data_IF_002083940274
#
_entry.id   IF_002083940274
#
_cell.length_a   1.000
_cell.length_b   1.000
_cell.length_c   1.000
_cell.angle_alpha   90.00
_cell.angle_beta   90.00
_cell.angle_gamma   90.00
#
_symmetry.space_group_name_H-M   'P 1'
#
loop_
_entity.id
_entity.type
_entity.pdbx_description
1 polymer ?
#
# COMPACT_ATOMS: atom_id res chain seq x y z
N UNK A 1 -0.63 11.54 16.83
CA UNK A 1 0.62 11.30 15.78
C UNK A 1 0.48 9.97 15.62
N UNK A 2 0.59 10.10 13.99
CA UNK A 2 0.69 8.68 13.39
C UNK A 2 2.75 8.32 13.10
N UNK A 3 2.97 7.24 13.07
CA UNK A 3 4.11 6.76 11.92
C UNK A 3 4.13 6.10 10.95
N UNK A 4 4.82 6.73 10.11
CA UNK A 4 4.44 5.86 8.67
C UNK A 4 6.34 5.26 8.63
N UNK A 5 6.61 3.64 8.40
CA UNK A 5 7.98 3.49 8.22
C UNK A 5 7.93 2.73 6.74
N UNK A 6 8.72 4.10 5.47
CA UNK A 6 8.81 3.22 4.22
C UNK A 6 9.97 2.07 4.20
N UNK A 7 9.44 0.80 3.63
CA UNK A 7 10.08 -0.32 3.48
C UNK A 7 10.56 0.23 1.92
N UNK A 8 9.67 0.39 1.45
CA UNK A 8 10.19 0.90 -0.32
C UNK A 8 8.77 2.12 -0.62
N UNK A 9 10.02 2.61 -1.95
CA UNK A 9 8.84 3.96 -2.28
C UNK A 9 9.18 3.74 -3.75
N UNK A 10 9.89 2.64 -4.49
CA UNK A 10 10.12 3.06 -6.25
C UNK A 10 8.72 1.90 -6.42
N UNK A 11 8.35 2.28 -8.07
CA UNK A 11 7.76 1.91 -8.78
C UNK A 11 7.84 -0.19 -8.90
N UNK A 12 7.00 -0.23 -10.13
CA UNK A 12 6.86 -1.70 -10.79
C UNK A 12 8.45 -2.03 -11.18
N UNK A 13 9.57 -1.35 -11.49
CA UNK A 13 10.43 -0.98 -12.45
C UNK A 13 11.72 -0.86 -11.03
N UNK A 14 11.56 -0.77 -9.38
CA UNK A 14 12.23 -0.36 -8.72
C UNK A 14 13.53 -0.10 -9.35
N UNK A 15 13.23 1.15 -9.59
CA UNK A 15 14.39 2.45 -10.35
C UNK A 15 15.79 2.31 -9.27
N UNK A 16 17.02 2.68 -9.26
CA UNK A 16 18.39 2.35 -8.76
C UNK A 16 18.42 3.58 -7.38
N UNK A 17 18.23 2.73 -5.82
CA UNK A 17 18.18 3.14 -5.06
C UNK A 17 16.66 3.19 -4.49
N UNK A 18 15.73 2.77 -5.20
CA UNK A 18 14.37 2.60 -4.66
C UNK A 18 13.64 0.67 -4.42
N UNK A 19 12.96 0.68 -3.83
CA UNK A 19 12.75 -0.69 -3.84
C UNK A 19 11.04 -0.71 -3.97
N UNK A 20 10.33 -1.75 -4.23
CA UNK A 20 8.94 -1.47 -4.40
C UNK A 20 8.19 -1.03 -3.42
N UNK A 21 7.37 -0.64 -3.41
CA UNK A 21 6.61 0.29 -2.66
C UNK A 21 5.57 -0.66 -1.78
N UNK A 22 6.08 0.02 -0.54
CA UNK A 22 5.42 -0.77 0.89
C UNK A 22 5.75 0.44 2.29
N UNK A 23 4.64 0.13 3.03
CA UNK A 23 5.02 0.88 3.99
C UNK A 23 4.42 0.00 5.50
N UNK A 24 5.22 0.61 6.28
CA UNK A 24 4.00 -0.09 8.01
C UNK A 24 3.70 1.47 8.86
N UNK A 25 1.96 1.38 9.16
CA UNK A 25 2.13 1.97 9.84
C UNK A 25 1.62 2.16 11.05
N UNK A 26 1.87 2.83 12.53
CA UNK A 26 1.99 2.69 13.60
C UNK A 26 2.30 1.14 14.06
N UNK A 27 3.43 0.65 13.23
CA UNK A 27 3.99 -0.57 13.88
C UNK A 27 3.17 -1.77 13.95
N UNK A 28 1.91 -1.88 13.15
CA UNK A 28 0.81 -2.71 13.25
C UNK A 28 0.31 -3.21 12.25
N UNK A 29 0.43 -2.12 11.51
CA UNK A 29 -0.21 -2.43 9.85
C UNK A 29 0.56 -1.99 8.66
N UNK A 30 0.89 -3.50 8.05
CA UNK A 30 1.54 -3.23 6.73
C UNK A 30 0.43 -3.14 5.29
N UNK A 31 0.68 -1.91 4.87
CA UNK A 31 0.39 -1.69 3.22
C UNK A 31 1.27 -2.32 2.50
N UNK A 32 0.48 -3.26 1.27
CA UNK A 32 1.45 -3.74 0.37
C UNK A 32 2.64 -4.68 0.70
N UNK A 33 2.11 -5.81 0.86
CA UNK A 33 2.98 -7.02 1.20
C UNK A 33 4.02 -7.44 -0.46
N UNK A 34 4.79 -6.38 -0.80
CA UNK A 34 5.49 -6.12 -1.40
C UNK A 34 6.87 -7.49 -1.87
N UNK A 35 7.32 -7.58 -2.85
CA UNK A 35 8.49 -8.81 -2.82
C UNK A 35 9.50 -8.52 -1.93
N UNK A 36 9.88 -7.47 -1.72
CA UNK A 36 10.91 -7.19 -0.71
C UNK A 36 10.72 -6.89 1.17
N UNK A 37 9.02 -6.83 1.23
CA UNK A 37 8.40 -6.15 2.50
C UNK A 37 9.31 -7.41 3.44
N UNK A 38 9.30 -8.53 3.65
CA UNK A 38 9.66 -9.51 4.98
C UNK A 38 11.10 -8.81 5.16
N UNK A 39 11.86 -8.96 4.51
CA UNK A 39 13.75 -8.37 4.35
C UNK A 39 13.50 -7.07 5.17
N UNK A 40 12.74 -6.03 4.59
CA UNK A 40 12.35 -4.89 5.13
C UNK A 40 12.11 -4.63 6.02
N UNK A 41 10.98 -5.25 6.18
CA UNK A 41 10.60 -5.53 7.87
C UNK A 41 11.43 -5.59 9.07
N UNK A 42 12.34 -6.32 8.77
CA UNK A 42 13.19 -6.84 9.39
C UNK A 42 14.10 -5.89 9.38
N UNK A 43 15.01 -5.14 8.55
CA UNK A 43 15.94 -4.45 8.68
C UNK A 43 15.45 -3.02 9.58
N UNK A 44 14.21 -2.54 9.21
CA UNK A 44 13.01 -1.74 10.10
C UNK A 44 13.09 -2.23 11.10
N UNK A 45 13.23 -2.82 12.00
CA UNK A 45 13.34 -3.88 13.40
C UNK A 45 11.72 -4.19 13.85
N UNK A 46 11.42 -4.30 13.06
CA UNK A 46 9.60 -4.99 12.86
C UNK A 46 10.05 -6.55 13.32
N UNK A 47 9.17 -7.31 13.26
CA UNK A 47 8.80 -8.62 13.20
C UNK A 47 7.38 -9.17 12.12
N UNK A 48 7.47 -9.96 11.94
CA UNK A 48 6.37 -10.30 10.88
C UNK A 48 5.12 -10.61 11.69
N UNK A 49 5.47 -11.35 12.51
CA UNK A 49 4.54 -11.79 13.91
C UNK A 49 3.98 -11.04 14.75
N UNK A 50 3.90 -9.62 14.50
CA UNK A 50 3.35 -8.39 15.18
C UNK A 50 2.62 -7.04 14.49
N UNK A 51 2.94 -7.84 13.04
CA UNK A 51 1.59 -7.00 11.93
C UNK A 51 0.07 -7.62 12.72
N UNK A 52 -0.58 -6.66 12.53
CA UNK A 52 -1.78 -7.09 12.90
C UNK A 52 -3.00 -7.32 11.86
N UNK A 53 -2.42 -6.20 10.69
CA UNK A 53 -3.22 -5.89 9.55
C UNK A 53 -2.67 -6.14 8.33
N UNK A 54 -2.65 -6.56 7.24
CA UNK A 54 -2.11 -6.57 5.90
C UNK A 54 -3.03 -5.60 4.77
N UNK A 55 -2.59 -4.46 4.12
CA UNK A 55 -3.78 -3.93 3.15
C UNK A 55 -3.07 -4.11 1.91
N UNK A 56 -4.31 -4.46 1.10
CA UNK A 56 -3.20 -4.77 -0.59
C UNK A 56 -4.83 -3.94 -1.49
N UNK A 57 -3.63 -3.03 -2.20
CA UNK A 57 -4.44 -1.84 -2.84
C UNK A 57 -5.44 -3.05 -4.29
N UNK A 58 -4.21 -3.40 -4.77
CA UNK A 58 -4.96 -4.14 -5.88
C UNK A 58 -3.49 -5.52 -6.05
N UNK A 59 -3.91 -6.63 -6.90
CA UNK A 59 -3.45 -7.89 -6.99
C UNK A 59 -1.94 -7.62 -8.02
N UNK A 60 -0.95 -6.13 -8.67
CA UNK A 60 0.01 -6.01 -9.34
C UNK A 60 1.26 -7.05 -8.78
N UNK A 61 1.84 -7.71 -8.87
CA UNK A 61 3.20 -8.27 -8.62
C UNK A 61 3.91 -7.52 -7.18
N UNK A 62 4.24 -6.15 -7.73
CA UNK A 62 4.87 -5.84 -6.93
C UNK A 62 3.89 -5.26 -5.70
N UNK A 63 2.83 -5.37 -5.32
CA UNK A 63 2.35 -4.76 -4.20
C UNK A 63 2.03 -6.33 -3.95
N UNK A 64 1.67 -7.36 -4.04
CA UNK A 64 1.60 -8.37 -2.94
C UNK A 64 2.46 -9.73 -3.15
N UNK A 65 2.94 -10.08 -4.35
CA UNK A 65 3.96 -11.12 -4.50
C UNK A 65 5.13 -11.38 -3.21
N UNK A 66 4.80 -10.55 -2.38
CA UNK A 66 5.84 -10.61 -0.73
C UNK A 66 5.11 -11.62 -0.57
N UNK A 67 3.70 -11.69 -0.24
CA UNK A 67 2.27 -12.52 0.91
C UNK A 67 3.39 -13.54 1.04
N UNK A 68 3.43 -14.55 0.32
CA UNK A 68 3.88 -16.26 0.29
C UNK A 68 5.21 -15.86 1.60
N UNK A 69 6.10 -14.83 1.38
CA UNK A 69 7.00 -15.08 2.42
C UNK A 69 6.96 -14.50 4.16
N UNK A 70 5.91 -13.21 3.66
CA UNK A 70 4.95 -12.58 5.15
C UNK A 70 4.14 -13.53 5.47
N UNK A 71 3.24 -14.33 4.96
CA UNK A 71 2.76 -15.10 6.03
C UNK A 71 3.57 -16.31 6.45
N UNK A 72 4.20 -17.00 5.54
CA UNK A 72 5.01 -17.97 6.42
C UNK A 72 5.71 -17.29 7.82
N UNK A 73 6.01 -16.19 7.64
CA UNK A 73 7.01 -15.28 8.53
C UNK A 73 6.03 -14.70 9.67
N UNK A 74 4.66 -14.36 9.21
CA UNK A 74 3.84 -14.44 10.31
C UNK A 74 3.12 -15.31 10.83
N UNK A 75 3.23 -16.74 10.74
CA UNK A 75 2.66 -17.88 11.61
C UNK A 75 3.71 -18.48 12.35
N UNK A 76 4.91 -18.57 11.35
CA UNK A 76 6.14 -18.83 12.82
C UNK A 76 6.26 -17.92 13.61
N UNK A 77 6.04 -16.57 13.54
CA UNK A 77 6.55 -15.56 14.51
C UNK A 77 5.23 -14.91 15.40
N UNK A 78 3.75 -15.08 15.03
CA UNK A 78 2.81 -14.23 15.35
C UNK A 78 1.87 -15.29 16.47
N UNK A 79 2.16 -16.50 16.68
CA UNK A 79 1.67 -17.47 17.95
C UNK A 79 0.01 -17.23 18.13
N UNK A 80 -0.62 -17.84 17.59
CA UNK A 80 -2.21 -17.62 17.80
C UNK A 80 -2.70 -16.18 18.31
N UNK A 81 -1.51 -15.46 17.09
CA UNK A 81 -2.44 -14.16 16.80
C UNK A 81 -3.46 -13.86 16.19
N UNK A 82 -4.43 -12.99 15.76
CA UNK A 82 -5.24 -12.85 14.58
C UNK A 82 -4.06 -11.68 14.04
N UNK A 83 -4.44 -12.20 12.53
CA UNK A 83 -3.67 -11.71 10.83
C UNK A 83 -5.10 -10.82 10.39
N UNK A 84 -5.38 -9.87 10.19
CA UNK A 84 -6.25 -9.33 9.36
C UNK A 84 -5.57 -9.24 7.60
N UNK A 85 -6.53 -9.56 6.57
CA UNK A 85 -5.73 -8.60 5.49
C UNK A 85 -7.02 -8.41 4.88
N UNK A 86 -6.33 -7.44 4.47
CA UNK A 86 -8.01 -6.44 3.49
C UNK A 86 -7.47 -6.28 2.03
N UNK A 87 -8.60 -6.35 1.13
CA UNK A 87 -8.09 -6.08 0.15
C UNK A 87 -9.09 -5.97 -1.17
N UNK A 88 -9.25 -6.26 -2.33
CA UNK A 88 -10.04 -6.16 -3.42
C UNK A 88 -11.12 -7.79 -3.17
N UNK A 89 -12.18 -7.32 -3.86
CA UNK A 89 -12.82 -8.44 -3.89
C UNK A 89 -12.09 -9.83 -4.71
N UNK A 90 -12.20 -10.85 -4.23
CA UNK A 90 -11.70 -12.30 -4.68
C UNK A 90 -10.02 -12.51 -4.13
N UNK A 91 -10.09 -11.75 -2.52
CA UNK A 91 -8.72 -11.16 -1.95
C UNK A 91 -8.36 -12.91 -1.88
N UNK A 92 -8.93 -13.48 -0.88
CA UNK A 92 -8.39 -15.04 -0.14
C UNK A 92 -8.32 -15.55 -1.43
N UNK A 93 -9.05 -15.96 -2.67
CA UNK A 93 -8.67 -16.75 -3.83
C UNK A 93 -7.43 -16.23 -4.67
N UNK A 94 -7.27 -15.07 -4.33
CA UNK A 94 -5.85 -14.69 -5.14
C UNK A 94 -4.87 -14.68 -4.34
N UNK A 95 -4.46 -14.70 -2.98
CA UNK A 95 -3.03 -14.80 -2.30
C UNK A 95 -3.33 -16.27 -2.08
N UNK A 96 -4.38 -17.02 -2.05
CA UNK A 96 -3.89 -18.65 -2.45
C UNK A 96 -3.66 -19.08 -3.85
N UNK A 97 -3.89 -18.62 -4.84
CA UNK A 97 -3.20 -18.83 -6.16
C UNK A 97 -2.04 -18.94 -5.81
N UNK A 98 -1.62 -17.38 -5.46
CA UNK A 98 -0.08 -17.05 -5.47
C UNK A 98 0.63 -18.14 -4.60
N UNK A 99 0.26 -18.82 -3.42
CA UNK A 99 0.82 -19.84 -2.86
C UNK A 99 0.63 -21.00 -3.77
N UNK A 100 -0.14 -21.38 -4.63
CA UNK A 100 0.23 -22.62 -5.25
C UNK A 100 0.75 -22.47 -6.37
N UNK A 101 1.00 -21.05 -7.43
CA UNK A 101 2.01 -20.96 -8.05
C UNK A 101 3.44 -21.05 -7.30
N UNK A 102 3.77 -20.64 -6.32
CA UNK A 102 4.59 -20.58 -5.82
C UNK A 102 5.42 -22.23 -5.25
N UNK A 103 4.02 -22.88 -5.23
CA UNK A 103 4.50 -24.08 -5.00
C UNK A 103 4.05 -24.53 -3.23
N UNK A 104 4.39 -23.75 -2.53
CA UNK A 104 4.09 -23.73 -1.38
C UNK A 104 3.01 -23.58 -0.47
N UNK A 105 1.79 -24.10 -0.76
CA UNK A 105 0.55 -23.98 -0.42
C UNK A 105 0.01 -24.19 0.79
N UNK A 106 1.18 -25.41 1.80
CA UNK A 106 0.98 -25.66 2.54
C UNK A 106 0.95 -24.42 3.50
N UNK A 107 1.53 -23.59 3.65
CA UNK A 107 2.23 -22.63 4.17
C UNK A 107 0.53 -21.73 4.76
N UNK A 108 -0.97 -21.80 3.80
CA UNK A 108 -1.65 -21.40 4.31
C UNK A 108 -2.21 -21.99 4.93
N UNK A 109 -2.35 -23.46 5.14
CA UNK A 109 -2.84 -24.56 5.66
C UNK A 109 -2.00 -23.98 7.21
N UNK A 110 -0.97 -24.17 7.19
CA UNK A 110 0.32 -23.60 8.29
C UNK A 110 -0.09 -22.45 9.05
N UNK A 111 -0.69 -21.63 8.37
CA UNK A 111 -0.88 -20.07 9.43
C UNK A 111 -1.97 -20.23 9.43
N UNK A 112 -2.90 -21.06 8.88
CA UNK A 112 -4.63 -21.06 9.75
C UNK A 112 -4.56 -22.10 10.91
N UNK A 113 -3.31 -22.74 11.28
CA UNK A 113 -3.23 -23.29 12.67
C UNK A 113 -2.49 -22.90 13.43
N UNK A 114 -2.01 -21.84 12.86
CA UNK A 114 -0.75 -20.87 14.20
C UNK A 114 -1.87 -19.37 14.46
N UNK A 115 -2.53 -19.28 13.45
CA UNK A 115 -3.13 -17.64 13.17
C UNK A 115 -4.42 -17.88 13.02
N UNK A 116 -5.55 -16.74 13.39
CA UNK A 116 -6.63 -16.29 13.38
C UNK A 116 -6.78 -15.56 12.01
N UNK A 117 -6.55 -16.36 11.01
CA UNK A 117 -6.55 -15.41 9.74
C UNK A 117 -7.87 -14.87 9.27
N UNK A 118 -8.17 -13.75 8.91
CA UNK A 118 -8.93 -13.34 9.12
C UNK A 118 -8.96 -12.53 7.25
N UNK A 119 -9.87 -12.66 6.19
CA UNK A 119 -10.02 -11.66 4.89
C UNK A 119 -11.55 -11.30 4.57
N UNK A 120 -10.82 -9.58 5.00
CA UNK A 120 -11.82 -8.89 4.74
C UNK A 120 -12.14 -8.23 2.90
N UNK A 121 -12.86 -8.46 2.58
CA UNK A 121 -13.01 -7.70 1.03
C UNK A 121 -13.47 -6.37 1.44
N UNK A 122 -13.24 -5.29 0.75
CA UNK A 122 -13.67 -3.68 0.44
C UNK A 122 -14.81 -3.61 -0.62
N UNK A 123 -16.01 -3.10 -0.06
CA UNK A 123 -16.94 -2.44 -0.59
C UNK A 123 -17.25 -1.32 -0.12
N UNK A 124 -16.62 -0.28 0.25
CA UNK A 124 -16.54 0.65 0.06
C UNK A 124 -17.05 1.99 1.74
N UNK A 125 -17.53 0.89 2.17
CA UNK A 125 -17.88 1.21 3.47
C UNK A 125 -17.31 1.63 4.87
N UNK A 126 -16.92 2.00 5.57
CA UNK A 126 -16.64 1.92 6.33
C UNK A 126 -16.18 0.84 7.16
N UNK A 127 -15.00 0.12 7.71
CA UNK A 127 -14.40 -1.35 8.16
C UNK A 127 -13.79 -0.85 9.18
N UNK A 128 -13.91 -2.50 10.10
CA UNK A 128 -13.09 -2.64 11.02
C UNK A 128 -11.92 -3.63 10.60
N UNK A 129 -11.42 -3.49 10.92
CA UNK A 129 -10.22 -4.40 11.14
C UNK A 129 -9.01 -5.10 12.06
N UNK A 130 -9.05 -5.57 13.28
CA UNK A 130 -8.11 -4.99 14.27
C UNK A 130 -8.34 -4.00 14.85
N UNK A 131 -7.05 -3.02 14.96
CA UNK A 131 -7.10 -2.12 15.74
C UNK A 131 -7.28 -0.89 14.43
N UNK A 132 -7.18 -1.43 13.29
CA UNK A 132 -7.46 -0.28 11.75
C UNK A 132 -9.00 -0.09 11.58
N UNK A 133 -9.29 1.12 11.40
CA UNK A 133 -10.15 1.60 11.01
C UNK A 133 -10.32 2.18 9.87
N UNK A 134 -10.96 1.63 8.35
CA UNK A 134 -10.66 1.97 6.94
C UNK A 134 -11.75 1.82 6.34
N UNK A 135 -12.01 2.90 5.29
CA UNK A 135 -12.72 2.96 4.30
C UNK A 135 -11.98 2.71 2.60
N UNK A 136 -12.47 1.60 1.97
CA UNK A 136 -11.52 1.71 0.64
C UNK A 136 -12.37 2.86 -0.47
N UNK A 137 -11.60 3.18 -1.06
CA UNK A 137 -12.22 3.81 -2.30
C UNK A 137 -11.89 3.25 -3.47
N UNK A 138 -12.88 3.31 -4.72
CA UNK A 138 -12.10 2.83 -5.59
C UNK A 138 -11.44 3.71 -6.57
N UNK A 139 -10.13 3.81 -7.00
CA UNK A 139 -9.63 4.57 -8.17
C UNK A 139 -9.31 3.70 -9.14
N UNK A 140 -8.89 4.34 -10.51
CA UNK A 140 -8.93 4.24 -11.95
C UNK A 140 -7.14 3.96 -12.02
N UNK A 141 -6.95 2.83 -12.14
CA UNK A 141 -5.54 2.25 -12.61
C UNK A 141 -5.33 1.62 -14.23
N UNK A 142 -6.11 0.41 -14.28
CA UNK A 142 -5.73 -0.49 -15.30
C UNK A 142 -7.49 -1.17 -15.66
N UNK A 143 -7.83 -1.54 -16.96
CA UNK A 143 -8.94 -1.97 -17.30
C UNK A 143 -9.68 -3.34 -16.64
N UNK A 144 -8.56 -3.96 -16.27
CA UNK A 144 -9.05 -5.40 -15.69
C UNK A 144 -8.55 -5.80 -14.25
N UNK A 145 -7.94 -4.99 -13.51
CA UNK A 145 -8.16 -5.24 -12.08
C UNK A 145 -9.23 -3.85 -11.68
N UNK A 146 -9.68 -4.48 -10.16
CA UNK A 146 -10.01 -3.04 -9.22
C UNK A 146 -8.92 -2.98 -8.45
N UNK A 147 -8.73 -1.74 -8.64
CA UNK A 147 -7.86 -0.96 -7.56
C UNK A 147 -8.56 0.14 -6.35
N UNK A 148 -8.14 0.19 -5.68
CA UNK A 148 -8.60 0.85 -4.20
C UNK A 148 -7.41 1.66 -3.72
N UNK A 149 -7.90 2.76 -3.48
CA UNK A 149 -6.90 3.78 -2.62
C UNK A 149 -7.73 3.76 -0.88
N UNK A 150 -7.39 4.08 -0.08
CA UNK A 150 -7.83 3.80 1.63
C UNK A 150 -7.78 4.93 2.19
N UNK A 151 -8.50 4.94 3.24
CA UNK A 151 -8.60 6.08 4.25
C UNK A 151 -8.29 4.93 5.72
N UNK A 152 -7.60 5.78 6.02
CA UNK A 152 -7.33 5.17 7.38
C UNK A 152 -7.60 6.60 9.15
N UNK A 153 -8.37 5.91 9.55
CA UNK A 153 -8.97 6.76 10.82
C UNK A 153 -8.02 6.36 11.64
N UNK A 154 -7.53 8.04 12.44
CA UNK A 154 -6.70 7.59 13.68
C UNK A 154 -7.33 8.48 14.42
N UNK A 155 -6.89 8.40 15.45
CA UNK A 155 -7.51 9.95 16.69
C UNK A 155 -6.95 11.06 16.28
N UNK A 156 -7.70 12.05 15.93
CA UNK A 156 -7.88 13.27 15.27
C UNK A 156 -6.75 13.51 13.79
N UNK A 157 -6.13 12.39 13.16
CA UNK A 157 -6.06 12.49 11.59
C UNK A 157 -6.17 11.35 10.71
N UNK A 158 -6.73 11.45 9.59
CA UNK A 158 -7.23 10.79 8.83
C UNK A 158 -5.60 10.37 7.72
N UNK A 159 -5.15 9.49 7.52
CA UNK A 159 -4.37 9.09 6.52
C UNK A 159 -4.79 8.31 5.48
N UNK A 160 -4.53 9.25 4.08
CA UNK A 160 -4.98 8.69 2.56
C UNK A 160 -3.82 7.38 1.88
N UNK A 161 -4.44 6.57 1.55
CA UNK A 161 -3.26 5.83 0.98
C UNK A 161 -3.66 5.98 -1.01
N UNK A 162 -3.66 6.04 -1.78
CA UNK A 162 -4.21 6.10 -3.21
C UNK A 162 -3.80 4.38 -3.35
N UNK A 163 -3.06 4.17 -3.42
CA UNK A 163 -2.79 2.58 -4.14
C UNK A 163 -2.57 3.24 -5.66
N UNK A 164 -2.15 2.31 -6.60
CA UNK A 164 -1.84 2.68 -8.12
C UNK A 164 -2.89 3.56 -8.74
N UNK A 165 -3.34 4.71 -9.73
CA UNK A 165 -4.34 5.10 -9.79
C UNK A 165 -3.64 6.43 -11.28
N UNK A 166 -4.20 7.07 -11.82
CA UNK A 166 -3.98 8.14 -12.59
C UNK A 166 -5.21 9.22 -11.85
N UNK A 167 -5.19 10.68 -12.54
CA UNK A 167 -6.50 11.37 -11.58
C UNK A 167 -7.51 11.00 -12.22
N UNK A 168 -8.66 10.83 -11.11
CA UNK A 168 -9.98 10.41 -11.03
C UNK A 168 -10.63 11.03 -9.87
N UNK A 169 -12.36 10.49 -9.73
CA UNK A 169 -12.62 10.97 -8.79
C UNK A 169 -12.68 10.46 -6.96
N UNK A 170 -12.41 9.13 -7.18
CA UNK A 170 -11.71 8.32 -6.71
C UNK A 170 -10.21 9.07 -5.60
N UNK A 171 -9.63 9.48 -6.43
CA UNK A 171 -8.21 10.23 -5.79
C UNK A 171 -8.41 11.64 -5.32
N UNK A 172 -9.93 12.04 -5.82
CA UNK A 172 -10.31 13.71 -5.46
C UNK A 172 -10.45 13.30 -4.22
N UNK A 173 -11.74 12.11 -4.11
CA UNK A 173 -12.31 11.89 -2.57
C UNK A 173 -11.78 11.60 -1.35
N UNK A 174 -10.38 10.79 -1.90
CA UNK A 174 -9.04 10.19 -1.03
C UNK A 174 -8.85 11.89 -0.63
N UNK A 175 -7.94 12.52 -1.70
CA UNK A 175 -7.23 13.72 -0.88
C UNK A 175 -8.51 15.07 -0.23
N UNK A 176 -9.61 14.33 -0.26
CA UNK A 176 -11.19 15.48 0.28
C UNK A 176 -11.11 14.84 1.48
N UNK A 177 -10.84 13.95 1.80
CA UNK A 177 -11.01 13.37 3.11
C UNK A 177 -9.50 12.71 4.17
N UNK A 178 -8.57 13.53 3.84
CA UNK A 178 -7.36 12.92 3.79
C UNK A 178 -6.83 14.78 4.78
N UNK A 179 -6.03 14.16 6.09
CA UNK A 179 -4.76 15.16 6.53
C UNK A 179 -3.85 14.91 6.01
N UNK A 180 -2.94 13.67 5.89
CA UNK A 180 -1.78 13.19 4.50
C UNK A 180 -2.37 12.65 4.20
N UNK A 181 -1.98 12.36 2.95
CA UNK A 181 -2.27 11.36 1.60
C UNK A 181 -0.99 11.27 1.40
N UNK A 182 -0.26 9.82 1.70
CA UNK A 182 0.38 8.82 0.62
C UNK A 182 0.00 8.52 -0.49
N UNK A 183 0.47 9.02 -2.09
CA UNK A 183 0.31 9.38 -3.70
C UNK A 183 1.22 8.89 -3.93
N UNK A 184 1.19 8.22 -5.35
CA UNK A 184 2.10 7.56 -6.30
C UNK A 184 2.26 8.23 -6.99
N UNK A 185 3.59 8.15 -7.61
CA UNK A 185 3.94 9.43 -8.65
C UNK A 185 5.03 8.81 -9.93
N UNK A 186 4.60 7.63 -10.79
CA UNK A 186 5.19 6.71 -11.53
C UNK A 186 5.92 7.65 -12.29
N UNK A 187 5.17 9.16 -12.73
CA UNK A 187 6.01 9.73 -13.55
C UNK A 187 6.51 9.59 -15.44
N UNK A 188 5.74 8.11 -15.38
CA UNK A 188 6.22 7.53 -16.88
C UNK A 188 5.42 8.41 -17.73
N UNK A 189 6.04 8.63 -18.55
CA UNK A 189 5.58 9.38 -19.92
C UNK A 189 4.80 8.29 -20.69
N UNK A 190 3.75 8.62 -21.03
CA UNK A 190 3.27 7.33 -22.04
C UNK A 190 3.22 7.70 -23.59
N UNK A 191 3.07 6.79 -24.49
CA UNK A 191 3.40 7.29 -25.71
C UNK A 191 1.98 8.20 -26.18
N UNK A 192 2.06 8.94 -27.61
CA UNK A 192 0.74 9.91 -27.40
C UNK A 192 -0.56 9.06 -28.00
N UNK A 193 -0.83 9.39 -27.12
CA UNK A 193 -2.59 8.62 -27.35
C UNK A 193 -2.61 7.67 -26.10
N UNK A 194 -2.32 7.46 -25.44
CA UNK A 194 -2.12 6.20 -24.33
C UNK A 194 -2.68 6.60 -23.35
N UNK A 195 -3.87 6.06 -22.67
CA UNK A 195 -4.55 6.75 -21.57
C UNK A 195 -3.61 6.48 -20.68
N UNK A 196 -3.49 7.43 -19.45
CA UNK A 196 -2.49 7.27 -18.16
C UNK A 196 -3.16 6.15 -17.22
N UNK A 197 -2.27 5.70 -16.94
CA UNK A 197 -2.53 4.09 -15.84
C UNK A 197 -1.68 4.79 -14.55
N UNK A 198 -1.29 5.86 -14.30
CA UNK A 198 -0.45 6.80 -13.10
C UNK A 198 -0.44 7.97 -12.99
N UNK A 199 -0.12 8.48 -11.92
CA UNK A 199 0.17 9.77 -11.78
C UNK A 199 1.30 10.41 -12.62
N UNK A 200 1.77 11.24 -12.59
CA UNK A 200 2.88 11.99 -12.90
C UNK A 200 2.71 13.95 -12.21
N UNK A 201 4.08 13.98 -12.83
CA UNK A 201 4.52 15.18 -11.92
C UNK A 201 3.51 16.37 -12.13
N UNK A 202 2.92 16.89 -12.89
CA UNK A 202 1.78 17.83 -13.34
C UNK A 202 0.21 17.47 -12.92
N UNK A 203 0.17 15.98 -12.71
CA UNK A 203 -1.08 15.73 -12.02
C UNK A 203 -0.85 15.78 -10.22
N UNK A 204 0.42 15.74 -10.17
CA UNK A 204 0.66 15.68 -8.38
C UNK A 204 0.58 17.42 -7.99
N UNK A 205 0.90 18.60 -8.88
CA UNK A 205 0.80 19.63 -8.93
C UNK A 205 -0.63 20.06 -8.65
N UNK A 206 -1.09 19.55 -9.83
CA UNK A 206 -3.03 20.07 -9.90
C UNK A 206 -3.91 19.49 -8.85
N UNK A 207 -3.28 18.42 -8.03
CA UNK A 207 -3.86 17.85 -6.97
C UNK A 207 -3.51 18.55 -5.85
N UNK A 208 -2.37 18.98 -5.30
CA UNK A 208 -1.61 19.61 -4.30
C UNK A 208 -2.32 21.28 -4.62
N UNK A 209 -2.95 21.89 -5.63
CA UNK A 209 -3.19 23.01 -5.76
C UNK A 209 -4.55 23.31 -5.18
N UNK A 210 -5.52 21.67 -5.86
CA UNK A 210 -6.96 21.68 -5.48
C UNK A 210 -7.45 21.37 -3.74
N UNK A 211 -5.98 20.83 -3.15
CA UNK A 211 -5.88 20.30 -2.03
C UNK A 211 -4.50 20.93 -1.20
N UNK A 212 -4.86 22.16 -0.92
CA UNK A 212 -3.77 23.10 -0.72
C UNK A 212 -3.34 22.54 1.07
N UNK A 213 -4.36 21.96 1.97
CA UNK A 213 -4.25 21.68 3.29
C UNK A 213 -3.76 20.69 3.32
N UNK A 214 -3.43 19.55 2.38
CA UNK A 214 -3.49 17.65 2.52
C UNK A 214 -1.78 17.77 2.75
N UNK A 215 -1.49 17.45 3.45
CA UNK A 215 0.18 16.81 2.95
C UNK A 215 0.48 15.67 2.03
N UNK A 216 0.37 16.08 1.14
CA UNK A 216 1.05 14.94 0.21
C UNK A 216 2.48 14.29 0.26
N UNK A 217 2.87 13.10 0.68
CA UNK A 217 3.93 12.08 0.77
C UNK A 217 3.54 11.10 -0.32
N UNK A 218 4.82 11.28 -1.40
CA UNK A 218 5.25 10.47 -2.52
C UNK A 218 5.78 9.03 -2.55
N UNK A 219 5.24 8.41 -2.82
CA UNK A 219 5.87 7.37 -3.31
C UNK A 219 5.58 6.06 -4.35
N UNK A 220 6.08 5.01 -5.18
CA UNK A 220 5.51 4.45 -5.96
C UNK A 220 6.57 4.80 -7.07
N UNK A 221 7.42 5.60 -6.80
CA UNK A 221 8.57 6.79 -7.79
C UNK A 221 8.72 6.23 -8.67
N UNK A 222 8.54 6.28 -9.91
CA UNK A 222 9.30 6.18 -11.16
C UNK A 222 10.99 6.38 -11.62
N UNK A 223 11.68 6.22 -11.85
CA UNK A 223 13.10 6.52 -12.30
C UNK A 223 12.98 8.03 -12.78
N UNK A 224 12.18 8.31 -13.87
CA UNK A 224 11.82 9.67 -14.14
C UNK A 224 11.31 10.89 -13.31
N UNK A 225 10.50 10.32 -12.39
CA UNK A 225 10.14 11.83 -11.48
C UNK A 225 11.53 13.01 -10.99
N UNK A 226 11.08 13.59 -11.33
CA UNK A 226 12.43 15.04 -11.06
C UNK A 226 11.76 15.77 -9.59
N UNK A 227 11.96 14.60 -8.49
CA UNK A 227 11.44 15.23 -7.07
C UNK A 227 11.77 16.62 -6.63
N UNK A 228 12.99 17.38 -7.48
CA UNK A 228 13.31 18.92 -7.19
C UNK A 228 12.24 19.51 -8.22
N UNK A 229 11.81 19.17 -8.59
CA UNK A 229 10.54 19.99 -9.45
C UNK A 229 9.35 20.33 -9.12
N UNK A 230 9.38 19.36 -7.32
CA UNK A 230 8.08 19.16 -6.86
C UNK A 230 7.94 20.13 -5.91
N UNK A 231 7.82 21.29 -5.17
CA UNK A 231 7.87 21.86 -4.01
C UNK A 231 6.51 21.59 -3.30
N UNK A 232 7.09 21.36 -1.83
CA UNK A 232 5.76 21.56 -1.18
C UNK A 232 4.98 19.79 -0.77
N UNK A 233 5.75 18.62 -1.19
CA UNK A 233 5.58 17.45 -1.14
C UNK A 233 6.73 16.95 -0.15
N UNK A 234 6.22 15.92 0.54
CA UNK A 234 7.19 15.19 1.00
C UNK A 234 7.48 13.87 0.27
N UNK A 235 8.73 14.12 -0.14
CA UNK A 235 9.17 12.29 -0.81
C UNK A 235 10.11 11.55 0.04
N UNK A 236 9.53 10.76 1.12
CA UNK A 236 10.48 10.06 1.54
C UNK A 236 11.23 9.14 1.40
N UNK A 237 12.67 8.77 1.63
CA UNK A 237 13.62 7.44 1.21
C UNK A 237 12.80 6.19 1.80
N UNK A 238 13.94 5.20 1.09
CA UNK A 238 13.28 4.03 1.43
C UNK A 238 13.96 3.63 2.64
N UNK A 239 13.53 3.27 3.79
CA UNK A 239 13.43 3.02 5.64
C UNK A 239 13.38 3.76 6.15
N UNK A 240 12.93 5.27 5.70
CA UNK A 240 12.57 6.35 6.19
C UNK A 240 11.49 6.21 7.18
N UNK A 241 11.46 6.93 8.43
CA UNK A 241 10.35 7.21 9.36
C UNK A 241 9.80 8.56 9.27
N UNK A 242 8.45 8.95 8.86
CA UNK A 242 7.68 9.79 9.01
C UNK A 242 6.95 10.11 10.08
N UNK A 243 6.79 11.00 10.94
CA UNK A 243 5.59 11.38 12.20
C UNK A 243 4.88 12.13 11.65
N UNK A 244 3.28 11.72 11.25
CA UNK A 244 2.22 12.79 10.73
C UNK A 244 1.39 12.93 11.82
#
# INVERSE_FOLDING_TARGET
MSELVFLGTGNFLSPPGRYWNSFVMDTAVLVEPSPTALPHLRRCGFVAGDIEVVVISHFHADHCFGWPFFLQAAAEFGGGRTLHVVGPPGLEAQLAAMLEVGAVRSVLDSARQRLDLRFSEVDGSWQQAGPLHFRAVEVVHVPYLRCFGYLFERPGLVVGYSGDTTPCEGLSELARESDVLVVECNGRHLPPGAPPTHMDEDSIQELRAAHPDVHIVLTHLGEQVDTAAMPGVTIPDDFERLTV
#
